data_IF_497112614410
#
_entry.id   IF_497112614410
#
_cell.length_a   1.000
_cell.length_b   1.000
_cell.length_c   1.000
_cell.angle_alpha   90.00
_cell.angle_beta   90.00
_cell.angle_gamma   90.00
#
_symmetry.space_group_name_H-M   'P 1'
#
loop_
_entity.id
_entity.type
_entity.pdbx_description
1 polymer ?
#
# COMPACT_ATOMS: atom_id res chain seq x y z
N UNK A 1 10.58 8.01 15.90
CA UNK A 1 9.87 7.93 15.37
C UNK A 1 9.31 6.67 14.99
N UNK A 2 9.73 5.81 15.55
CA UNK A 2 9.79 4.19 16.06
C UNK A 2 8.07 4.45 16.79
N UNK A 3 7.27 5.45 17.31
CA UNK A 3 5.88 5.40 17.56
C UNK A 3 4.91 5.71 16.18
N UNK A 4 5.36 6.40 15.70
CA UNK A 4 4.46 6.64 14.43
C UNK A 4 4.38 5.85 13.17
N UNK A 5 5.29 5.21 12.77
CA UNK A 5 5.66 3.85 12.70
C UNK A 5 4.66 2.73 13.13
N UNK A 6 4.91 2.58 14.10
CA UNK A 6 4.20 1.69 15.50
C UNK A 6 2.40 2.10 15.33
N UNK A 7 2.16 3.26 15.40
CA UNK A 7 0.90 3.70 15.37
C UNK A 7 0.33 3.20 13.70
N UNK A 8 1.01 3.74 13.18
CA UNK A 8 0.43 3.50 11.48
C UNK A 8 -0.09 1.88 11.35
N UNK A 9 1.46 0.84 11.53
CA UNK A 9 1.05 -0.93 11.86
C UNK A 9 -0.19 -1.18 12.87
N UNK A 10 -0.20 -0.21 14.08
CA UNK A 10 -1.56 -0.72 14.92
C UNK A 10 -2.51 -0.44 14.28
N UNK A 11 -2.87 0.36 13.13
CA UNK A 11 -4.41 0.83 12.68
C UNK A 11 -4.21 -0.02 11.80
N UNK A 12 -3.97 -0.70 10.87
CA UNK A 12 -4.10 -2.56 9.64
C UNK A 12 -4.27 -3.09 11.04
N UNK A 13 -5.80 -4.03 10.42
CA UNK A 13 -6.34 -4.97 10.90
C UNK A 13 -5.40 -5.84 9.93
N UNK A 14 -5.51 -6.86 11.19
CA UNK A 14 -5.11 -8.34 10.43
C UNK A 14 -5.99 -9.23 10.13
N UNK A 15 -6.01 -9.68 8.88
CA UNK A 15 -7.35 -10.18 7.88
C UNK A 15 -6.70 -11.84 7.76
N UNK A 16 -6.10 -12.18 8.76
CA UNK A 16 -5.35 -13.40 8.86
C UNK A 16 -5.31 -14.75 7.81
N UNK A 17 -4.95 -13.87 6.63
CA UNK A 17 -3.98 -14.36 5.41
C UNK A 17 -3.03 -13.88 5.58
N UNK A 18 -1.78 -14.47 6.06
CA UNK A 18 -0.05 -14.05 6.34
C UNK A 18 0.43 -13.38 5.37
N UNK A 19 0.32 -13.48 3.68
CA UNK A 19 0.45 -12.94 2.37
C UNK A 19 -0.54 -11.76 2.44
N UNK A 20 -1.42 -11.34 2.81
CA UNK A 20 -2.29 -10.13 3.34
C UNK A 20 -1.36 -8.98 3.56
N UNK A 21 -1.50 -9.94 5.05
CA UNK A 21 -1.20 -8.87 5.83
C UNK A 21 0.16 -7.97 6.08
N UNK A 22 1.31 -9.09 5.45
CA UNK A 22 2.80 -8.68 4.65
C UNK A 22 1.92 -7.47 3.56
N UNK A 23 1.33 -7.64 2.65
CA UNK A 23 0.82 -6.95 2.04
C UNK A 23 0.62 -5.75 2.45
N UNK A 24 -0.16 -5.76 3.41
CA UNK A 24 -0.87 -4.29 4.04
C UNK A 24 0.39 -3.76 4.43
N UNK A 25 1.28 -4.12 5.61
CA UNK A 25 2.34 -3.81 6.39
C UNK A 25 3.14 -3.36 4.78
N UNK A 26 3.38 -3.68 4.20
CA UNK A 26 3.82 -3.03 2.67
C UNK A 26 3.17 -1.58 2.31
N UNK A 27 2.17 -1.93 2.31
CA UNK A 27 1.42 -0.36 1.91
C UNK A 27 1.30 0.26 2.66
N UNK A 28 2.01 0.48 3.82
CA UNK A 28 1.89 1.12 5.38
C UNK A 28 3.06 1.31 4.57
N UNK A 29 4.12 1.04 4.77
CA UNK A 29 5.36 1.17 4.19
C UNK A 29 5.70 2.33 3.09
N UNK A 30 4.84 2.28 2.61
CA UNK A 30 4.35 2.86 1.22
C UNK A 30 4.32 4.49 1.12
N UNK A 31 3.22 4.33 2.36
CA UNK A 31 2.27 5.55 2.71
C UNK A 31 3.44 6.18 3.39
N UNK A 32 4.59 5.86 4.28
CA UNK A 32 5.81 6.49 5.11
C UNK A 32 7.11 7.11 3.85
N UNK A 33 6.60 6.31 2.73
CA UNK A 33 7.85 6.96 1.52
C UNK A 33 7.49 8.36 1.21
N UNK A 34 6.01 8.28 0.85
CA UNK A 34 6.01 10.13 0.63
C UNK A 34 5.49 10.97 1.42
N UNK A 35 5.37 10.37 2.83
CA UNK A 35 5.41 11.66 3.80
C UNK A 35 7.27 11.71 4.06
N UNK A 36 8.00 10.99 4.12
CA UNK A 36 9.34 11.19 3.42
C UNK A 36 10.19 11.85 2.78
N UNK A 37 9.49 12.06 1.37
CA UNK A 37 9.52 12.73 0.06
C UNK A 37 9.45 14.27 0.59
N UNK A 38 8.27 14.53 1.55
CA UNK A 38 8.13 16.19 2.09
C UNK A 38 8.85 16.28 3.37
N UNK A 39 9.12 15.84 4.38
CA UNK A 39 10.29 15.81 5.22
C UNK A 39 11.88 16.03 4.43
N UNK A 40 11.60 15.71 3.38
CA UNK A 40 13.18 15.36 2.87
C UNK A 40 13.49 16.64 1.69
N UNK A 41 12.37 17.62 1.31
CA UNK A 41 12.48 18.63 0.99
C UNK A 41 12.75 19.91 1.10
N UNK A 42 12.94 19.45 2.57
CA UNK A 42 13.64 20.86 3.47
C UNK A 42 15.37 20.48 3.23
N UNK A 43 15.70 19.60 3.30
CA UNK A 43 17.00 19.10 2.76
C UNK A 43 17.57 19.11 1.00
N UNK A 44 16.77 19.01 0.19
CA UNK A 44 16.33 18.21 -1.39
C UNK A 44 16.38 19.70 -2.43
N UNK A 45 16.64 20.15 -3.37
CA UNK A 45 16.20 20.78 -4.25
C UNK A 45 14.14 20.47 -4.54
N UNK A 46 13.79 21.40 -5.27
CA UNK A 46 12.50 20.63 -5.48
C UNK A 46 11.92 19.79 -6.69
N UNK A 47 13.32 20.07 -7.28
CA UNK A 47 13.62 18.94 -8.71
C UNK A 47 13.66 17.24 -8.21
N UNK A 48 15.17 17.59 -7.40
CA UNK A 48 15.10 15.72 -6.57
C UNK A 48 14.06 15.40 -5.64
N UNK A 49 13.22 16.30 -4.50
CA UNK A 49 11.86 15.92 -3.98
C UNK A 49 11.36 15.04 -5.40
N UNK A 50 10.80 16.42 -6.41
CA UNK A 50 9.60 15.55 -7.14
C UNK A 50 10.23 14.24 -8.13
N UNK A 51 11.36 14.17 -8.67
CA UNK A 51 11.61 13.10 -9.29
C UNK A 51 11.92 11.59 -7.83
N UNK A 52 11.65 12.23 -6.79
CA UNK A 52 11.95 10.83 -5.50
C UNK A 52 10.24 10.75 -5.89
N UNK A 53 9.80 11.84 -5.30
CA UNK A 53 7.79 11.19 -5.45
C UNK A 53 7.39 10.19 -6.66
N UNK A 54 8.27 10.66 -8.16
CA UNK A 54 7.76 10.17 -9.07
C UNK A 54 8.44 8.61 -8.93
N UNK A 55 8.99 8.46 -8.31
CA UNK A 55 9.84 7.11 -8.14
C UNK A 55 9.28 6.19 -7.53
N UNK A 56 8.72 6.89 -6.12
CA UNK A 56 8.01 6.21 -5.15
C UNK A 56 6.68 6.10 -5.50
N UNK A 57 5.91 7.16 -5.95
CA UNK A 57 4.67 6.56 -6.88
C UNK A 57 4.54 5.47 -7.62
N UNK A 58 5.53 5.70 -8.88
CA UNK A 58 5.82 4.50 -9.48
C UNK A 58 5.65 2.86 -8.60
N UNK A 59 6.23 2.88 -7.60
CA UNK A 59 6.63 1.50 -6.81
C UNK A 59 5.11 1.52 -6.30
N UNK A 60 4.48 2.61 -5.47
CA UNK A 60 3.49 2.60 -4.96
C UNK A 60 2.00 1.63 -5.74
N UNK A 61 2.05 2.46 -6.98
CA UNK A 61 1.27 2.05 -8.14
C UNK A 61 0.85 0.53 -8.43
N UNK A 62 2.64 0.10 -8.48
CA UNK A 62 2.67 -1.05 -9.11
C UNK A 62 2.67 -2.34 -7.82
N UNK A 63 2.73 -1.74 -6.60
CA UNK A 63 2.22 -2.76 -5.72
C UNK A 63 0.73 -2.99 -5.17
N UNK A 64 0.34 -1.62 -5.38
CA UNK A 64 -1.23 -1.65 -5.12
C UNK A 64 -1.82 -2.22 -6.09
N UNK A 65 -1.51 -2.43 -7.76
CA UNK A 65 -2.01 -3.28 -8.78
C UNK A 65 -1.55 -4.86 -8.18
N UNK A 66 -0.61 -5.07 -8.14
CA UNK A 66 -0.42 -6.30 -7.55
C UNK A 66 -0.79 -7.27 -6.43
N UNK A 67 -1.32 -6.02 -4.93
CA UNK A 67 -1.85 -6.43 -3.92
C UNK A 67 -3.67 -6.69 -4.42
N UNK A 68 -4.00 -5.44 -4.94
CA UNK A 68 -5.39 -6.28 -5.25
C UNK A 68 -5.64 -7.04 -6.11
N UNK A 69 -5.00 -7.41 -7.35
CA UNK A 69 -4.90 -8.63 -8.30
C UNK A 69 -4.57 -10.09 -7.00
N UNK A 70 -3.90 -10.00 -6.35
CA UNK A 70 -4.03 -11.48 -5.43
C UNK A 70 -4.96 -11.33 -4.51
N UNK A 71 -5.38 -10.35 -3.97
CA UNK A 71 -7.08 -10.36 -3.31
C UNK A 71 -8.32 -10.70 -4.27
N UNK A 72 -8.38 -9.99 -4.92
CA UNK A 72 -9.38 -10.66 -6.23
C UNK A 72 -9.20 -11.81 -6.54
N UNK A 73 -8.03 -12.28 -6.82
CA UNK A 73 -7.92 -13.97 -7.36
C UNK A 73 -7.79 -14.81 -6.02
N UNK A 74 -8.10 -14.44 -4.66
CA UNK A 74 -8.22 -15.17 -3.88
C UNK A 74 -9.62 -15.21 -3.45
N UNK A 75 -10.44 -13.86 -3.06
CA UNK A 75 -11.51 -13.71 -2.96
C UNK A 75 -12.45 -14.85 -4.42
N UNK A 76 -11.88 -14.99 -5.65
CA UNK A 76 -12.63 -15.55 -6.70
C UNK A 76 -12.50 -17.04 -6.04
N UNK A 77 -11.46 -17.20 -5.77
CA UNK A 77 -11.21 -18.70 -5.24
C UNK A 77 -11.98 -19.47 -3.91
N UNK A 78 -11.97 -18.11 -3.14
CA UNK A 78 -12.67 -19.04 -1.73
C UNK A 78 -14.49 -18.25 -2.15
N UNK A 79 -15.23 -17.70 -3.32
CA UNK A 79 -16.10 -17.56 -3.66
C UNK A 79 -16.94 -16.43 -2.71
N UNK A 80 -16.52 -15.39 -2.66
CA UNK A 80 -16.73 -14.35 -1.38
C UNK A 80 -17.46 -13.57 -2.24
N UNK A 81 -19.18 -13.25 -1.45
CA UNK A 81 -20.28 -12.74 -2.04
C UNK A 81 -20.09 -11.61 -2.94
N UNK A 82 -19.42 -10.51 -1.93
CA UNK A 82 -18.90 -9.06 -2.40
C UNK A 82 -18.15 -8.84 -3.28
N UNK A 83 -17.35 -9.84 -4.45
CA UNK A 83 -16.42 -9.36 -5.17
C UNK A 83 -16.24 -8.55 -5.91
N UNK A 84 -17.22 -8.34 -6.55
CA UNK A 84 -17.69 -7.90 -7.69
C UNK A 84 -17.52 -5.86 -7.32
N UNK A 85 -18.31 -5.77 -6.17
CA UNK A 85 -18.02 -4.46 -5.65
C UNK A 85 -16.96 -4.56 -4.96
N UNK A 86 -16.25 -4.78 -4.14
CA UNK A 86 -14.68 -4.98 -3.94
C UNK A 86 -14.08 -4.35 -5.28
N UNK A 87 -13.79 -5.14 -6.40
CA UNK A 87 -13.26 -4.47 -7.16
C UNK A 87 -13.83 -3.52 -7.62
N UNK A 88 -14.83 -3.13 -7.53
CA UNK A 88 -15.05 -1.55 -7.92
C UNK A 88 -14.28 -0.37 -6.83
N UNK A 89 -14.40 -0.78 -5.42
CA UNK A 89 -13.65 0.13 -5.09
C UNK A 89 -12.29 -0.02 -5.31
N UNK A 90 -11.63 -1.10 -5.64
CA UNK A 90 -10.24 -1.24 -5.89
C UNK A 90 -9.89 -0.07 -7.71
N UNK A 91 -10.97 -0.35 -8.30
CA UNK A 91 -10.72 0.57 -9.22
C UNK A 91 -11.00 1.81 -9.59
N UNK A 92 -12.21 2.38 -8.48
CA UNK A 92 -12.08 4.14 -8.24
C UNK A 92 -11.10 4.19 -7.50
N UNK A 93 -10.58 3.46 -6.88
CA UNK A 93 -9.36 4.02 -6.16
C UNK A 93 -8.14 4.37 -6.53
N UNK A 94 -7.93 3.56 -8.12
CA UNK A 94 -7.06 3.86 -8.33
C UNK A 94 -6.71 4.81 -9.68
N UNK A 95 -8.38 5.02 -10.16
CA UNK A 95 -9.01 6.44 -10.89
C UNK A 95 -8.58 7.53 -9.60
N UNK A 96 -9.03 7.52 -9.07
CA UNK A 96 -8.66 8.95 -8.11
C UNK A 96 -7.12 8.94 -7.35
N UNK A 97 -6.93 7.90 -7.74
CA UNK A 97 -5.03 8.33 -6.86
C UNK A 97 -4.74 8.73 -8.35
N UNK A 98 -4.82 8.29 -9.73
CA UNK A 98 -4.51 9.08 -10.79
C UNK A 98 -4.73 10.29 -10.96
N UNK A 99 -5.69 10.64 -10.61
CA UNK A 99 -6.55 11.94 -10.62
C UNK A 99 -5.32 13.02 -9.76
N UNK A 100 -5.43 12.81 -8.65
CA UNK A 100 -4.39 13.54 -7.68
C UNK A 100 -3.02 13.10 -8.08
N UNK A 101 -2.62 12.50 -8.94
CA UNK A 101 -1.39 12.15 -8.70
C UNK A 101 -1.04 13.78 -10.22
N UNK A 102 -1.92 13.60 -11.42
CA UNK A 102 -1.66 14.47 -12.10
C UNK A 102 -1.83 16.22 -11.39
N UNK A 103 -2.38 16.31 -10.49
CA UNK A 103 -2.28 17.95 -9.30
C UNK A 103 -1.01 18.09 -9.45
N UNK A 104 -0.19 17.01 -8.86
CA UNK A 104 1.38 16.83 -8.21
C UNK A 104 2.39 17.67 -9.06
N UNK A 105 2.77 18.69 -9.04
CA UNK A 105 3.79 19.28 -9.60
C UNK A 105 5.32 19.60 -9.08
N UNK A 106 6.26 19.92 -9.81
CA UNK A 106 7.44 20.77 -9.39
C UNK A 106 7.27 21.64 -8.17
N UNK A 107 6.33 22.35 -8.82
CA UNK A 107 6.15 23.94 -8.30
C UNK A 107 5.73 24.09 -6.97
N UNK A 108 4.41 23.26 -6.86
CA UNK A 108 3.64 22.92 -5.86
C UNK A 108 4.26 21.54 -4.63
N UNK A 109 4.81 21.79 -4.34
CA UNK A 109 5.28 20.58 -3.56
C UNK A 109 3.92 19.78 -2.04
N UNK A 110 3.30 20.55 -1.49
CA UNK A 110 2.20 20.15 -0.81
C UNK A 110 1.36 18.71 -1.47
N UNK A 111 1.49 19.42 -2.74
CA UNK A 111 0.13 18.65 -3.54
C UNK A 111 0.72 16.51 -2.84
N UNK A 112 1.95 16.31 -2.84
CA UNK A 112 2.83 15.13 -2.67
C UNK A 112 1.91 14.84 -1.13
N UNK A 113 1.84 15.90 0.16
CA UNK A 113 0.79 15.79 1.40
C UNK A 113 -0.45 14.78 0.99
N UNK A 114 -1.30 15.62 -0.14
CA UNK A 114 -2.49 15.43 0.04
C UNK A 114 -2.65 13.82 -0.63
N UNK A 115 -1.71 13.51 -1.84
CA UNK A 115 -1.52 11.81 -2.44
C UNK A 115 -1.35 11.03 -1.11
N UNK A 116 0.31 11.45 -0.10
CA UNK A 116 0.17 10.59 0.80
C UNK A 116 -0.90 10.37 1.88
N UNK A 117 -1.85 11.73 2.09
CA UNK A 117 -3.37 11.60 3.10
C UNK A 117 -3.89 10.46 2.25
N UNK A 118 -4.50 11.08 1.04
CA UNK A 118 -5.41 9.84 0.11
C UNK A 118 -5.26 8.67 0.56
N UNK A 119 -4.05 8.17 0.13
CA UNK A 119 -3.61 6.94 0.07
C UNK A 119 -3.49 6.08 1.83
N UNK A 120 -3.18 7.05 2.77
CA UNK A 120 -3.58 6.77 4.21
C UNK A 120 -4.70 6.42 4.32
N UNK A 121 -5.77 7.73 4.03
CA UNK A 121 -7.33 7.40 4.91
C UNK A 121 -8.21 6.26 3.78
N UNK A 122 -7.19 6.24 2.52
CA UNK A 122 -8.42 5.26 2.01
C UNK A 122 -7.73 3.38 2.41
N UNK A 123 -6.51 3.49 2.46
CA UNK A 123 -5.80 2.14 2.86
C UNK A 123 -6.43 1.26 4.44
N UNK A 124 -6.31 3.01 5.52
CA UNK A 124 -6.95 2.29 6.76
C UNK A 124 -8.34 1.98 6.69
N UNK A 125 -8.84 2.52 5.99
CA UNK A 125 -10.69 2.53 5.53
C UNK A 125 -11.04 1.14 5.11
N UNK A 126 -9.78 0.80 3.88
CA UNK A 126 -10.64 -0.27 3.03
C UNK A 126 -10.09 -1.33 3.91
N UNK A 127 -9.11 -1.69 4.30
CA UNK A 127 -8.27 -2.77 4.97
C UNK A 127 -9.45 -3.13 6.69
N UNK A 128 -9.76 -2.21 7.24
CA UNK A 128 -10.66 -2.45 8.10
C UNK A 128 -11.99 -2.61 8.12
N UNK A 129 -12.56 -2.09 6.78
CA UNK A 129 -13.94 -2.82 6.37
C UNK A 129 -14.39 -3.34 5.50
N UNK A 130 -13.56 -3.30 4.41
CA UNK A 130 -13.99 -4.29 3.15
C UNK A 130 -12.92 -5.54 3.39
N UNK A 131 -11.43 -5.46 3.49
CA UNK A 131 -10.92 -6.79 3.66
C UNK A 131 -11.22 -7.52 4.63
N UNK A 132 -11.01 -6.94 5.86
CA UNK A 132 -11.33 -7.72 7.01
C UNK A 132 -12.79 -8.65 6.52
N UNK A 133 -13.57 -8.48 5.99
CA UNK A 133 -14.44 -9.61 5.59
C UNK A 133 -14.57 -10.44 5.18
N UNK A 134 -13.48 -10.33 4.35
CA UNK A 134 -13.24 -12.04 3.96
C UNK A 134 -12.40 -13.12 4.72
N UNK A 135 -11.80 -12.81 6.02
CA UNK A 135 -11.89 -13.79 7.04
C UNK A 135 -12.96 -14.42 7.60
N UNK A 136 -14.22 -14.30 7.20
CA UNK A 136 -15.20 -14.76 7.55
C UNK A 136 -15.60 -16.12 6.88
N UNK A 137 -14.91 -15.94 5.71
CA UNK A 137 -15.58 -16.69 4.75
C UNK A 137 -14.60 -18.03 4.67
N UNK A 138 -13.58 -17.86 4.58
CA UNK A 138 -12.90 -19.13 4.18
C UNK A 138 -12.57 -20.14 5.81
N UNK A 139 -11.99 -21.00 5.65
CA UNK A 139 -11.10 -22.01 6.72
C UNK A 139 -9.97 -22.12 5.86
N UNK A 140 -9.36 -22.89 7.41
CA UNK A 140 -7.78 -22.95 6.97
C UNK A 140 -7.25 -23.84 6.10
N UNK A 141 -7.80 -24.51 5.32
CA UNK A 141 -7.60 -25.98 4.32
C UNK A 141 -7.85 -24.86 2.78
N UNK A 142 -9.03 -23.99 2.78
CA UNK A 142 -9.09 -23.18 1.65
C UNK A 142 -7.43 -22.40 1.67
N UNK A 143 -7.28 -21.61 2.69
CA UNK A 143 -5.88 -20.91 2.29
C UNK A 143 -4.65 -21.61 2.07
N UNK A 144 -4.51 -23.33 2.80
CA UNK A 144 -3.53 -23.61 2.17
C UNK A 144 -3.95 -24.24 0.65
N UNK A 145 -4.60 -24.36 0.51
CA UNK A 145 -5.21 -25.08 -1.32
C UNK A 145 -4.63 -24.02 -2.27
N UNK A 146 -5.20 -22.68 -1.95
CA UNK A 146 -5.05 -21.70 -2.42
C UNK A 146 -3.53 -21.00 -2.69
N UNK A 147 -2.64 -21.48 -1.33
CA UNK A 147 -1.10 -20.57 -1.70
C UNK A 147 -0.71 -22.05 -2.25
N UNK A 148 -0.94 -23.49 -2.01
CA UNK A 148 -0.27 -24.69 -3.13
C UNK A 148 -0.64 -23.90 -4.36
N UNK A 149 -1.79 -23.92 -4.73
CA UNK A 149 -2.40 -23.55 -6.20
C UNK A 149 -1.55 -22.48 -6.90
N UNK A 150 -0.89 -21.44 -6.47
CA UNK A 150 -0.47 -20.13 -6.39
C UNK A 150 1.16 -19.89 -6.59
N UNK A 151 1.29 -21.04 -5.61
CA UNK A 151 3.13 -21.15 -5.24
C UNK A 151 3.49 -21.07 -6.55
N UNK A 152 4.39 -20.13 -6.79
CA UNK A 152 5.61 -19.99 -7.65
C UNK A 152 5.12 -18.71 -8.79
N UNK A 153 3.63 -18.56 -9.07
CA UNK A 153 3.31 -17.20 -9.55
C UNK A 153 3.00 -16.16 -8.95
N UNK A 154 3.30 -15.91 -7.14
CA UNK A 154 3.37 -14.91 -6.58
C UNK A 154 4.29 -14.31 -6.09
N UNK A 155 5.51 -14.67 -7.01
CA UNK A 155 6.92 -14.23 -7.11
C UNK A 155 6.71 -12.41 -7.15
N UNK A 156 6.00 -12.02 -7.09
CA UNK A 156 5.08 -10.64 -7.58
C UNK A 156 6.14 -9.78 -6.40
N UNK A 157 7.31 -9.10 -7.29
CA UNK A 157 8.42 -7.81 -7.17
C UNK A 157 7.81 -7.13 -5.45
N UNK A 158 9.11 -7.73 -4.83
CA UNK A 158 9.16 -7.09 -3.60
C UNK A 158 9.99 -5.84 -3.29
N UNK A 159 9.39 -4.51 -3.57
CA UNK A 159 9.40 -3.50 -3.66
C UNK A 159 10.35 -3.21 -2.31
N UNK A 160 11.90 -3.29 -2.66
CA UNK A 160 12.33 -2.85 -2.15
C UNK A 160 12.54 -0.92 -0.93
N UNK A 161 11.71 -1.09 -0.02
CA UNK A 161 11.31 -0.11 0.87
C UNK A 161 12.32 0.29 1.63
N UNK A 162 13.69 -0.86 2.05
CA UNK A 162 14.10 -0.99 2.95
C UNK A 162 15.60 -0.15 2.95
N UNK A 163 15.16 0.97 2.27
CA UNK A 163 16.01 2.77 2.04
C UNK A 163 15.47 3.14 3.30
N UNK A 164 14.26 2.73 3.84
CA UNK A 164 13.75 3.63 5.14
C UNK A 164 14.82 3.47 5.88
N UNK A 165 15.74 2.37 6.08
CA UNK A 165 16.10 2.19 7.52
C UNK A 165 17.58 2.78 7.38
N UNK A 166 18.13 2.93 6.62
CA UNK A 166 19.60 3.02 6.11
C UNK A 166 19.69 4.77 6.68
N UNK A 167 19.25 5.58 6.47
CA UNK A 167 19.06 6.94 6.77
C UNK A 167 18.97 7.54 8.52
N UNK A 168 17.70 6.96 8.79
CA UNK A 168 18.07 6.78 10.33
C UNK A 168 19.28 7.15 11.41
N UNK A 169 20.04 6.05 10.93
CA UNK A 169 21.63 5.98 11.39
C UNK A 169 22.34 7.02 11.27
N UNK A 170 21.85 7.74 10.05
CA UNK A 170 22.44 9.37 9.40
C UNK A 170 22.28 10.39 9.95
N UNK A 171 21.03 10.51 10.51
CA UNK A 171 20.36 11.49 11.66
C UNK A 171 20.84 11.42 12.89
N UNK A 172 21.14 10.63 13.73
CA UNK A 172 21.37 10.10 15.06
C UNK A 172 20.09 10.86 15.93
N UNK A 173 19.07 9.91 15.53
CA UNK A 173 17.71 9.83 16.09
C UNK A 173 17.04 8.54 16.01
#
# INVERSE_FOLDING_TARGET
MDDVENILYQRVSSVAVPMFDEHHRRLADAVLLLNRCILMSHFKSREETYEEFKKNFSLIKDYLFVHFTCEEAFMGFIQFPDLENHKKRHQNFTLEMMRIRETVSVDDLSQIADMAWFLFSWLIGHINVEDIQYRKIFKVPDLIDFIDTYKGKTQLVKPDFSRTRMLLDLIGI
#
